data_IF_598141622407
#
_entry.id   IF_598141622407
#
_cell.length_a   1.000
_cell.length_b   1.000
_cell.length_c   1.000
_cell.angle_alpha   90.00
_cell.angle_beta   90.00
_cell.angle_gamma   90.00
#
_symmetry.space_group_name_H-M   'P 1'
#
loop_
_entity.id
_entity.type
_entity.pdbx_description
1 polymer ?
#
# COMPACT_ATOMS: atom_id res chain seq x y z
N UNK A 1 23.10 -66.34 -1.81
CA UNK A 1 23.33 -65.05 -2.01
C UNK A 1 22.73 -64.30 -1.07
N UNK A 2 23.94 -63.53 -0.45
CA UNK A 2 23.72 -61.87 0.57
C UNK A 2 22.81 -60.79 -0.31
N UNK A 3 21.66 -60.60 -0.01
CA UNK A 3 21.54 -59.03 -0.37
C UNK A 3 21.60 -58.40 0.90
N UNK A 4 22.52 -57.54 1.40
CA UNK A 4 22.96 -56.67 2.36
C UNK A 4 22.08 -55.28 1.82
N UNK A 5 20.93 -55.38 2.55
CA UNK A 5 20.04 -53.75 1.75
C UNK A 5 20.45 -52.50 3.24
N UNK A 6 21.26 -51.81 2.54
CA UNK A 6 21.41 -50.57 2.75
C UNK A 6 20.08 -49.53 3.09
N UNK A 7 20.13 -49.10 3.91
CA UNK A 7 19.20 -47.97 3.94
C UNK A 7 19.85 -46.58 4.99
N UNK A 8 19.98 -45.79 3.53
CA UNK A 8 20.57 -44.76 4.16
C UNK A 8 19.50 -43.75 4.94
N UNK A 9 20.62 -42.96 6.15
CA UNK A 9 20.01 -41.82 6.82
C UNK A 9 19.42 -40.72 6.95
N UNK A 10 18.24 -39.94 5.95
CA UNK A 10 17.97 -39.15 6.13
C UNK A 10 18.35 -38.09 6.83
N UNK A 11 18.95 -37.52 6.89
CA UNK A 11 19.59 -36.23 8.08
C UNK A 11 18.31 -34.78 7.25
N UNK A 12 17.54 -34.30 7.61
CA UNK A 12 16.46 -33.93 7.35
C UNK A 12 17.29 -32.17 7.94
N UNK A 13 17.98 -31.82 7.30
CA UNK A 13 18.13 -30.07 7.50
C UNK A 13 16.94 -29.15 7.11
N UNK A 14 16.38 -28.76 8.77
CA UNK A 14 15.39 -27.64 8.61
C UNK A 14 16.32 -26.51 8.66
N UNK A 15 16.43 -26.03 6.88
CA UNK A 15 16.35 -24.31 6.86
C UNK A 15 15.00 -23.70 7.46
N UNK A 16 15.21 -22.98 8.86
CA UNK A 16 14.58 -22.15 9.05
C UNK A 16 15.05 -21.18 8.54
N UNK A 17 14.66 -20.27 7.20
CA UNK A 17 14.65 -19.00 6.59
C UNK A 17 13.76 -17.90 7.30
N UNK A 18 14.10 -17.63 8.30
CA UNK A 18 13.20 -16.32 9.33
C UNK A 18 14.09 -15.05 8.76
N UNK A 19 13.91 -14.36 7.62
CA UNK A 19 14.38 -13.45 7.27
C UNK A 19 14.27 -12.30 8.59
N UNK A 20 14.98 -12.45 9.48
CA UNK A 20 14.97 -11.42 10.34
C UNK A 20 15.60 -10.06 9.90
N UNK A 21 14.33 -9.39 9.78
CA UNK A 21 14.84 -7.75 8.99
C UNK A 21 15.03 -7.25 9.84
N UNK A 22 16.13 -6.36 9.91
CA UNK A 22 16.73 -5.64 10.69
C UNK A 22 16.17 -4.15 10.69
N UNK A 23 15.06 -3.95 11.75
CA UNK A 23 14.07 -2.87 11.67
C UNK A 23 15.64 -1.32 12.37
N UNK A 24 15.88 -0.54 11.34
CA UNK A 24 16.65 0.12 11.61
C UNK A 24 15.80 1.41 12.40
N UNK A 25 16.09 1.64 14.32
CA UNK A 25 15.36 2.36 14.71
C UNK A 25 15.91 3.81 14.27
N UNK A 26 15.12 4.40 13.17
CA UNK A 26 14.88 5.83 13.05
C UNK A 26 14.30 6.28 13.97
N UNK A 27 14.76 6.77 14.79
CA UNK A 27 14.50 8.22 16.06
C UNK A 27 13.88 9.26 14.92
N UNK A 28 12.70 9.36 15.09
CA UNK A 28 11.97 10.15 13.80
C UNK A 28 11.87 11.88 14.23
N UNK A 29 12.73 12.21 14.41
CA UNK A 29 12.15 13.98 14.09
C UNK A 29 11.19 14.33 13.60
N UNK A 30 10.37 14.90 14.41
CA UNK A 30 9.29 15.92 13.69
C UNK A 30 9.32 16.68 12.82
N UNK A 31 8.81 16.19 11.51
CA UNK A 31 9.15 17.64 10.45
C UNK A 31 8.39 18.31 10.64
N UNK A 32 8.90 19.68 10.12
CA UNK A 32 8.49 20.80 10.82
C UNK A 32 7.10 21.07 9.42
N UNK A 33 6.18 21.90 9.41
CA UNK A 33 5.56 22.02 8.84
C UNK A 33 5.87 22.46 7.45
N UNK A 34 5.66 22.11 6.02
CA UNK A 34 6.14 22.94 5.14
C UNK A 34 4.63 23.27 3.87
N UNK A 35 5.57 23.95 3.55
CA UNK A 35 4.30 24.70 2.33
C UNK A 35 2.97 24.80 2.54
N UNK A 36 2.13 24.48 2.03
CA UNK A 36 0.59 24.53 2.24
C UNK A 36 -0.08 23.28 3.21
N UNK A 37 1.04 22.71 4.15
CA UNK A 37 0.75 21.94 4.95
C UNK A 37 1.15 22.01 6.15
N UNK A 38 0.36 22.60 6.96
CA UNK A 38 0.28 22.85 8.18
C UNK A 38 -0.54 22.56 9.37
N UNK A 39 -1.27 21.74 9.12
CA UNK A 39 -2.78 20.75 9.66
C UNK A 39 -2.62 19.69 9.75
N UNK A 40 -2.77 18.65 10.76
CA UNK A 40 -2.89 17.06 10.01
C UNK A 40 -3.90 16.95 9.16
N UNK A 41 -5.32 17.58 9.51
CA UNK A 41 -6.43 17.58 8.44
C UNK A 41 -5.49 17.65 6.95
N UNK A 42 -5.28 19.32 6.58
CA UNK A 42 -4.79 19.44 5.83
C UNK A 42 -3.82 18.21 4.90
N UNK A 43 -2.86 17.39 6.03
CA UNK A 43 -1.96 16.92 5.68
C UNK A 43 -3.29 15.39 4.43
N UNK A 44 -4.01 15.10 5.51
CA UNK A 44 -4.67 14.03 5.23
C UNK A 44 -5.51 14.38 4.08
N UNK A 45 -6.35 15.16 3.90
CA UNK A 45 -6.74 16.14 2.71
C UNK A 45 -5.93 15.84 0.96
N UNK A 46 -4.96 16.37 1.86
CA UNK A 46 -4.11 16.20 0.13
C UNK A 46 -3.24 14.87 -0.11
N UNK A 47 -3.30 14.24 0.68
CA UNK A 47 -3.07 12.73 0.53
C UNK A 47 -4.12 11.85 -0.43
N UNK A 48 -5.13 12.38 0.25
CA UNK A 48 -6.38 11.37 -0.27
C UNK A 48 -6.55 10.42 -0.20
N UNK A 49 -7.54 9.25 -0.98
CA UNK A 49 -7.87 7.81 -0.51
C UNK A 49 -8.78 8.04 0.24
N UNK A 50 -9.63 9.03 0.59
CA UNK A 50 -10.35 9.04 1.69
C UNK A 50 -9.97 8.91 3.12
N UNK A 51 -8.81 9.96 3.12
CA UNK A 51 -8.14 9.48 4.71
C UNK A 51 -8.69 10.27 5.77
N UNK A 52 -9.37 11.52 5.26
CA UNK A 52 -9.78 12.71 6.47
C UNK A 52 -11.00 12.20 6.84
N UNK A 53 -11.62 10.87 6.27
CA UNK A 53 -13.28 10.33 6.71
C UNK A 53 -12.89 9.08 7.91
N UNK A 54 -11.38 8.48 7.28
CA UNK A 54 -11.28 7.55 8.26
C UNK A 54 -10.28 7.76 9.32
N UNK A 55 -9.42 8.79 9.84
CA UNK A 55 -8.71 8.47 10.53
C UNK A 55 -8.58 10.96 10.97
N UNK A 56 -8.88 11.34 12.03
CA UNK A 56 -8.70 12.45 12.39
C UNK A 56 -7.93 12.37 13.48
N UNK A 57 -7.06 13.80 13.85
CA UNK A 57 -5.36 13.63 14.90
C UNK A 57 -5.51 15.30 14.78
N UNK A 58 -5.61 15.74 15.65
CA UNK A 58 -5.80 17.18 16.08
C UNK A 58 -4.65 17.59 16.34
N UNK A 59 -3.63 17.44 16.91
CA UNK A 59 -2.14 17.94 17.38
C UNK A 59 -1.23 17.59 15.91
N UNK A 60 -0.43 18.01 15.50
CA UNK A 60 0.80 18.07 14.40
C UNK A 60 1.55 16.92 15.14
N UNK A 61 2.07 17.26 16.75
CA UNK A 61 3.06 16.52 16.82
C UNK A 61 2.91 15.03 17.36
N UNK A 62 1.68 14.76 18.20
CA UNK A 62 0.87 13.55 18.28
C UNK A 62 1.16 12.74 16.57
N UNK A 63 0.57 13.35 15.70
CA UNK A 63 -0.13 12.84 14.54
C UNK A 63 1.32 12.26 14.45
N UNK A 64 2.58 12.82 14.16
CA UNK A 64 3.99 13.03 13.21
C UNK A 64 4.82 11.37 14.33
N UNK A 65 4.52 11.42 15.57
CA UNK A 65 4.74 10.53 16.89
C UNK A 65 3.58 9.09 16.71
N UNK A 66 2.82 8.75 16.15
CA UNK A 66 1.81 7.71 16.05
C UNK A 66 2.96 6.34 14.99
N UNK A 67 2.88 5.06 15.73
CA UNK A 67 3.34 4.13 15.21
C UNK A 67 2.23 3.31 14.63
N UNK A 68 2.41 2.35 13.56
CA UNK A 68 1.39 1.21 12.88
C UNK A 68 0.38 0.62 14.17
N UNK A 69 0.95 0.57 15.23
CA UNK A 69 0.14 -0.19 16.44
C UNK A 69 -0.92 0.84 17.05
N UNK A 70 -0.59 1.88 17.34
CA UNK A 70 -1.54 3.26 17.78
C UNK A 70 -2.56 3.41 16.35
N UNK A 71 -2.31 3.40 15.43
CA UNK A 71 -3.00 2.99 14.33
C UNK A 71 -4.06 1.91 13.94
N UNK A 72 -3.43 0.57 14.38
CA UNK A 72 -4.41 -0.35 14.59
C UNK A 72 -5.59 -0.21 15.23
N UNK A 73 -5.08 0.53 16.69
CA UNK A 73 -6.07 0.72 17.93
C UNK A 73 -7.41 1.56 17.56
N UNK A 74 -6.76 2.86 16.61
CA UNK A 74 -7.81 3.89 16.32
C UNK A 74 -8.17 3.01 14.52
N UNK A 75 -8.27 1.80 14.86
CA UNK A 75 -9.59 1.24 14.08
C UNK A 75 -9.11 1.49 11.79
N UNK A 76 -7.89 1.69 11.91
CA UNK A 76 -7.54 1.92 10.48
C UNK A 76 -7.19 0.55 9.38
N UNK A 77 -7.80 0.61 8.46
CA UNK A 77 -7.46 -1.07 7.75
C UNK A 77 -5.71 -0.93 7.19
N UNK A 78 -5.41 -1.84 7.29
CA UNK A 78 -3.98 -2.17 7.00
C UNK A 78 -3.33 -2.09 5.91
N UNK A 79 -4.21 -2.02 4.90
CA UNK A 79 -3.84 -0.85 3.44
C UNK A 79 -3.87 0.62 4.00
N UNK A 80 -4.47 1.21 4.35
CA UNK A 80 -4.69 2.67 4.85
C UNK A 80 -3.58 2.62 5.89
N UNK A 81 -3.19 1.89 6.61
CA UNK A 81 -2.07 2.19 7.62
C UNK A 81 -0.97 2.67 6.85
N UNK A 82 -0.59 1.07 5.89
CA UNK A 82 0.68 1.27 5.10
C UNK A 82 0.80 2.48 4.40
N UNK A 83 0.12 2.82 4.10
CA UNK A 83 -0.13 4.04 2.91
C UNK A 83 0.08 5.29 3.63
N UNK A 84 -0.72 5.61 4.73
CA UNK A 84 0.21 6.77 5.72
C UNK A 84 1.03 6.51 6.20
N UNK A 85 1.57 5.78 6.43
CA UNK A 85 3.43 5.62 7.11
C UNK A 85 4.12 5.66 6.04
N UNK A 86 4.11 4.69 4.92
CA UNK A 86 4.01 5.42 3.61
C UNK A 86 4.82 7.19 3.18
N UNK A 87 3.51 7.86 3.29
CA UNK A 87 3.35 9.24 2.81
C UNK A 87 4.07 10.09 3.86
N UNK A 88 3.73 9.27 5.15
CA UNK A 88 4.75 10.03 6.29
C UNK A 88 6.35 10.01 6.28
N UNK A 89 6.69 8.44 5.86
CA UNK A 89 7.86 8.55 5.30
C UNK A 89 8.61 9.41 4.28
N UNK A 90 7.74 9.38 3.22
CA UNK A 90 8.45 10.20 1.81
C UNK A 90 8.38 11.75 2.13
N UNK A 91 7.10 12.27 3.10
CA UNK A 91 7.14 13.70 3.50
C UNK A 91 8.49 13.82 4.52
N UNK A 92 9.28 13.13 5.73
CA UNK A 92 9.89 13.36 6.46
C UNK A 92 11.16 13.07 5.17
N UNK A 93 11.51 12.58 4.58
CA UNK A 93 12.66 12.60 2.97
C UNK A 93 12.42 13.95 2.17
N UNK A 94 11.61 14.94 2.55
CA UNK A 94 11.75 16.12 1.61
C UNK A 94 10.71 15.87 0.09
N UNK A 95 10.09 14.77 -0.03
CA UNK A 95 9.92 15.07 -1.24
C UNK A 95 8.57 15.63 -1.01
N UNK A 96 8.22 16.43 -2.12
CA UNK A 96 7.08 17.21 -2.84
C UNK A 96 5.31 16.46 -2.80
N UNK A 97 4.51 16.54 -2.27
CA UNK A 97 3.24 15.67 -1.83
C UNK A 97 2.39 15.37 -3.21
N UNK A 98 2.44 16.16 -3.93
CA UNK A 98 1.70 16.16 -5.19
C UNK A 98 2.24 15.01 -5.92
N UNK A 99 4.09 14.75 -5.89
CA UNK A 99 4.45 13.79 -6.64
C UNK A 99 4.13 12.21 -6.67
N UNK A 100 3.97 12.04 -5.43
CA UNK A 100 3.59 11.19 -4.78
C UNK A 100 1.97 10.15 -4.45
N UNK A 101 1.31 11.58 -4.59
CA UNK A 101 -0.18 11.15 -3.88
C UNK A 101 -0.03 10.27 -5.29
N UNK A 102 -1.41 9.24 -5.19
CA UNK A 102 -2.15 8.53 -6.02
C UNK A 102 -3.51 8.36 -5.46
N UNK A 103 -4.50 8.46 -5.94
CA UNK A 103 -5.54 8.48 -6.15
C UNK A 103 -5.82 6.96 -6.30
N UNK A 104 -7.13 6.21 -5.40
CA UNK A 104 -7.38 5.18 -5.71
C UNK A 104 -7.72 4.54 -7.44
N UNK A 105 -6.76 3.50 -7.71
CA UNK A 105 -7.63 3.34 -8.93
C UNK A 105 -9.09 2.97 -9.33
N UNK A 106 -9.58 3.16 -10.72
CA UNK A 106 -10.72 3.16 -10.17
C UNK A 106 -10.93 1.60 -10.66
N UNK A 107 -12.92 1.32 -9.80
CA UNK A 107 -13.22 -0.26 -9.84
C UNK A 107 -13.47 -0.81 -11.48
N UNK A 108 -12.63 -1.67 -11.57
CA UNK A 108 -12.84 -2.32 -12.91
C UNK A 108 -14.28 -2.74 -13.69
N UNK A 109 -14.49 -2.22 -15.00
CA UNK A 109 -15.96 -2.60 -15.52
C UNK A 109 -15.76 -3.94 -15.87
N UNK A 110 -14.30 -4.17 -16.44
CA UNK A 110 -14.63 -5.50 -17.09
C UNK A 110 -13.51 -6.57 -16.54
N UNK A 111 -14.09 -7.68 -16.04
CA UNK A 111 -13.26 -8.87 -15.73
C UNK A 111 -12.55 -9.97 -16.65
N UNK A 112 -10.88 -9.64 -16.86
CA UNK A 112 -10.82 -10.33 -18.10
C UNK A 112 -10.88 -12.11 -18.31
N UNK A 113 -11.12 -12.55 -17.27
CA UNK A 113 -11.60 -13.66 -17.25
C UNK A 113 -13.05 -13.82 -17.05
N UNK A 114 -14.43 -14.26 -17.53
CA UNK A 114 -15.61 -14.44 -17.26
C UNK A 114 -16.65 -14.43 -18.94
N UNK A 115 -17.63 -14.43 -18.66
CA UNK A 115 -18.47 -14.35 -20.16
C UNK A 115 -18.37 -13.52 -21.23
N UNK A 116 -18.54 -13.61 -22.19
CA UNK A 116 -18.38 -12.89 -23.34
C UNK A 116 -19.15 -11.57 -23.51
N UNK A 117 -20.31 -11.17 -22.72
CA UNK A 117 -20.88 -9.83 -22.19
C UNK A 117 -20.84 -9.52 -20.99
N UNK A 118 -20.21 -8.56 -20.63
CA UNK A 118 -20.63 -8.30 -19.23
C UNK A 118 -20.77 -6.91 -18.89
N UNK A 119 -21.85 -6.79 -18.21
CA UNK A 119 -22.06 -5.23 -17.44
C UNK A 119 -22.87 -4.78 -19.12
N UNK A 120 -23.79 -5.21 -19.86
CA UNK A 120 -24.10 -5.47 -21.23
C UNK A 120 -23.36 -4.96 -22.51
N UNK A 121 -21.81 -5.23 -22.25
CA UNK A 121 -20.92 -5.11 -23.14
C UNK A 121 -20.14 -5.99 -23.92
N UNK A 122 -19.98 -6.55 -25.17
CA UNK A 122 -19.62 -7.75 -25.67
C UNK A 122 -17.89 -7.51 -25.71
N UNK A 123 -17.21 -7.90 -24.57
CA UNK A 123 -15.79 -7.45 -24.10
C UNK A 123 -14.89 -7.62 -25.37
N UNK A 124 -14.75 -9.27 -26.61
CA UNK A 124 -13.64 -9.58 -27.52
C UNK A 124 -14.30 -9.11 -29.13
N UNK A 125 -15.81 -8.42 -29.14
CA UNK A 125 -15.82 -7.64 -29.94
C UNK A 125 -15.35 -6.85 -30.65
N UNK A 126 -14.49 -7.38 -31.85
CA UNK A 126 -14.04 -6.21 -32.98
C UNK A 126 -13.99 -4.68 -32.92
N UNK A 127 -15.55 -4.59 -33.04
CA UNK A 127 -15.99 -3.38 -33.27
C UNK A 127 -16.25 -2.24 -32.36
N UNK A 128 -15.95 -2.93 -30.78
CA UNK A 128 -15.70 -1.96 -29.96
C UNK A 128 -14.52 -1.40 -28.85
N UNK A 129 -13.33 -1.90 -29.39
CA UNK A 129 -12.21 -1.60 -28.71
C UNK A 129 -12.15 -0.32 -28.19
N UNK A 130 -12.27 0.30 -27.18
CA UNK A 130 -13.06 1.49 -26.87
C UNK A 130 -11.34 2.32 -26.84
N UNK A 131 -10.87 3.20 -27.62
CA UNK A 131 -9.26 3.81 -27.78
C UNK A 131 -9.41 4.65 -27.48
N UNK A 132 -10.49 5.42 -26.25
CA UNK A 132 -10.56 6.80 -25.77
C UNK A 132 -10.24 6.58 -24.23
N UNK A 133 -10.18 5.35 -23.78
CA UNK A 133 -9.75 5.01 -22.22
C UNK A 133 -7.78 5.14 -22.60
N UNK A 134 -7.06 4.28 -23.64
CA UNK A 134 -5.80 4.93 -23.49
C UNK A 134 -5.09 6.25 -24.14
N UNK A 135 -5.87 6.99 -24.00
CA UNK A 135 -6.01 8.39 -24.37
C UNK A 135 -5.68 9.52 -22.84
N UNK A 136 -6.08 8.78 -21.85
CA UNK A 136 -6.08 9.48 -20.25
C UNK A 136 -5.05 9.33 -19.50
N UNK A 137 -3.78 9.33 -20.59
CA UNK A 137 -2.66 8.74 -19.32
C UNK A 137 -1.86 10.07 -19.89
N UNK A 138 -2.16 10.92 -19.58
CA UNK A 138 -1.20 12.48 -19.73
C UNK A 138 -1.06 13.42 -18.85
#
# INVERSE_FOLDING_TARGET
>A
MLASRCSAIFFGASRSWTPFLARSLTTSTIPPPRGSVNTPEEFLKSIGRSMETKYSAESWEEFWTKTGANLKEAGLAIRDRRYMLWCMSKYRRGFPLEEFVHEPPPKKTVRGWGPSVQNGKRIRSRVHQDKSKKKKKT
#
